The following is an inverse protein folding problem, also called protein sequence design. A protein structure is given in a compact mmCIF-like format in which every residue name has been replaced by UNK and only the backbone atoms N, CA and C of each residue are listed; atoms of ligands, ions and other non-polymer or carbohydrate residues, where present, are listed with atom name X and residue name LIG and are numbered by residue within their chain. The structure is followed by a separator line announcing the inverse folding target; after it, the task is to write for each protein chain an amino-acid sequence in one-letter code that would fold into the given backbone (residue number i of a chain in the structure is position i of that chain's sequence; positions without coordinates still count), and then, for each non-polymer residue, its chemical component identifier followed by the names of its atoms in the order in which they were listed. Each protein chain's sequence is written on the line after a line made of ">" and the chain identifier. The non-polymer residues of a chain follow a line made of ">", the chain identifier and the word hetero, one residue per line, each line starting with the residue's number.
data_IF_568878752035
#
_entry.id   IF_568878752035
#
_cell.length_a   1.000
_cell.length_b   1.000
_cell.length_c   1.000
_cell.angle_alpha   90.00
_cell.angle_beta   90.00
_cell.angle_gamma   90.00
#
_symmetry.space_group_name_H-M   'P 1'
#
loop_
_entity.id
_entity.type
_entity.pdbx_description
1 polymer ?
#
# COMPACT_ATOMS: atom_id res chain seq x y z
N UNK A 1 47.56 13.33 -1.37
CA UNK A 1 46.71 12.95 -2.43
C UNK A 1 45.71 11.70 -2.01
N UNK A 2 46.52 10.42 -2.70
CA UNK A 2 45.98 9.34 -2.44
C UNK A 2 45.33 8.58 -1.14
N UNK A 3 46.10 9.10 -0.34
CA UNK A 3 45.66 8.70 1.12
C UNK A 3 44.15 9.48 1.07
N UNK A 4 43.90 10.35 1.14
CA UNK A 4 42.36 11.36 1.20
C UNK A 4 41.78 10.56 0.58
N UNK A 5 41.89 10.20 -0.79
CA UNK A 5 40.95 9.78 -1.33
C UNK A 5 40.18 7.76 -1.25
N UNK A 6 41.03 7.44 -0.63
CA UNK A 6 40.61 6.44 0.40
C UNK A 6 40.11 6.92 1.39
N UNK A 7 40.23 7.86 2.12
CA UNK A 7 39.08 8.05 3.10
C UNK A 7 37.96 8.84 2.89
N UNK A 8 38.01 9.02 1.69
CA UNK A 8 36.52 9.70 1.17
C UNK A 8 35.90 8.14 0.64
N UNK A 9 36.68 7.18 0.46
CA UNK A 9 35.53 6.30 -0.06
C UNK A 9 35.02 5.30 0.71
N UNK A 10 35.81 5.28 2.25
CA UNK A 10 35.06 4.21 3.40
C UNK A 10 34.17 5.27 4.10
N UNK A 11 33.73 6.40 4.11
CA UNK A 11 32.89 7.36 4.56
C UNK A 11 31.55 7.40 3.79
N UNK A 12 31.89 6.72 2.44
CA UNK A 12 30.11 6.64 1.70
C UNK A 12 29.55 5.41 2.05
N UNK A 13 29.88 4.21 2.56
CA UNK A 13 29.22 3.18 2.55
C UNK A 13 28.33 2.99 3.99
N UNK A 14 28.53 4.09 5.14
CA UNK A 14 27.78 4.27 6.71
C UNK A 14 26.42 4.94 6.22
N UNK A 15 26.05 5.64 5.03
CA UNK A 15 24.86 5.82 4.69
C UNK A 15 23.45 5.81 4.98
N UNK A 16 23.79 3.53 4.82
CA UNK A 16 22.26 3.36 4.29
C UNK A 16 22.49 2.00 5.86
N UNK A 17 22.39 2.65 7.03
CA UNK A 17 21.36 1.94 8.01
C UNK A 17 20.51 2.34 7.77
N UNK A 18 19.44 2.23 7.11
CA UNK A 18 17.64 2.82 7.24
C UNK A 18 16.76 1.89 8.42
N UNK A 19 16.64 2.64 9.20
CA UNK A 19 15.75 2.15 10.69
C UNK A 19 14.77 1.30 9.91
N UNK A 20 14.60 0.09 10.08
CA UNK A 20 13.65 -0.70 9.64
C UNK A 20 12.25 -0.77 10.76
N UNK A 21 11.71 0.35 11.10
CA UNK A 21 10.98 0.64 11.88
C UNK A 21 9.65 -0.41 11.20
N UNK A 22 9.45 -1.61 12.71
CA UNK A 22 8.40 -2.51 12.16
C UNK A 22 6.87 -1.76 11.74
N UNK A 23 6.63 -1.70 10.56
CA UNK A 23 5.44 -1.68 10.33
C UNK A 23 4.63 -2.14 10.98
N UNK A 24 3.28 -2.10 12.54
CA UNK A 24 2.48 -2.56 12.92
C UNK A 24 1.83 -3.32 11.64
N UNK A 25 1.64 -4.82 12.02
CA UNK A 25 0.93 -5.54 11.36
C UNK A 25 -0.46 -5.08 11.56
N UNK A 26 -1.71 -4.76 10.33
CA UNK A 26 -2.78 -4.78 11.36
C UNK A 26 -3.12 -6.33 11.64
N UNK A 27 -4.10 -6.10 12.84
CA UNK A 27 -4.93 -7.50 13.26
C UNK A 27 -5.33 -8.03 11.85
N UNK A 28 -5.38 -9.33 11.43
CA UNK A 28 -6.08 -9.85 10.04
C UNK A 28 -7.38 -10.38 11.22
N UNK A 29 -7.77 -10.68 9.81
CA UNK A 29 -9.66 -11.47 10.33
C UNK A 29 -9.07 -12.84 10.37
N UNK A 30 -10.87 -13.05 11.62
CA UNK A 30 -10.52 -14.66 12.23
C UNK A 30 -10.35 -15.16 10.75
N UNK A 31 -9.54 -16.45 10.64
CA UNK A 31 -9.28 -17.78 9.91
C UNK A 31 -10.98 -18.32 9.58
N UNK A 32 -12.07 -18.58 10.44
CA UNK A 32 -12.75 -18.85 10.20
C UNK A 32 -14.02 -17.78 9.38
N UNK A 33 -13.59 -16.27 9.24
CA UNK A 33 -14.17 -15.39 8.72
C UNK A 33 -13.60 -15.12 7.68
N UNK A 34 -12.51 -15.27 7.20
CA UNK A 34 -11.82 -15.15 6.14
C UNK A 34 -12.07 -16.55 5.00
N UNK A 35 -12.54 -17.69 5.87
CA UNK A 35 -12.73 -18.86 4.88
C UNK A 35 -14.38 -19.01 5.00
N UNK A 36 -14.99 -18.68 5.78
CA UNK A 36 -16.45 -17.97 5.52
C UNK A 36 -16.71 -16.80 3.90
N UNK A 37 -15.28 -16.13 4.18
CA UNK A 37 -15.75 -14.84 2.78
C UNK A 37 -15.15 -15.46 1.89
N UNK A 38 -13.89 -16.19 1.79
CA UNK A 38 -13.77 -16.76 0.32
C UNK A 38 -14.64 -18.08 -0.26
N UNK A 39 -15.78 -18.52 0.63
CA UNK A 39 -16.98 -19.46 0.07
C UNK A 39 -17.93 -18.66 -0.47
N UNK A 40 -17.85 -17.60 0.65
CA UNK A 40 -19.62 -16.96 0.35
C UNK A 40 -19.36 -15.35 -0.54
N UNK A 41 -18.55 -14.62 -0.31
CA UNK A 41 -18.63 -13.34 -0.81
C UNK A 41 -17.98 -13.33 -2.74
N UNK A 42 -17.28 -14.34 -2.89
CA UNK A 42 -17.38 -14.64 -4.37
C UNK A 42 -17.98 -13.71 -5.56
N UNK A 43 -19.65 -13.77 -4.53
CA UNK A 43 -20.49 -12.84 -5.29
C UNK A 43 -20.97 -11.83 -5.43
N UNK A 44 -20.10 -10.81 -4.51
CA UNK A 44 -20.46 -9.50 -4.37
C UNK A 44 -19.97 -8.82 -5.47
N UNK A 45 -21.29 -7.94 -6.20
CA UNK A 45 -20.87 -7.00 -7.41
C UNK A 45 -20.34 -6.09 -6.92
N UNK A 46 -19.90 -4.79 -6.96
CA UNK A 46 -20.04 -3.28 -6.95
C UNK A 46 -20.11 -2.42 -8.20
N UNK A 47 -21.42 -1.50 -8.44
CA UNK A 47 -21.35 -0.95 -9.42
C UNK A 47 -20.69 0.32 -8.59
N UNK A 48 -19.43 1.09 -9.46
CA UNK A 48 -18.73 2.47 -8.96
C UNK A 48 -18.51 3.06 -10.69
N UNK A 49 -19.49 4.26 -9.81
CA UNK A 49 -19.69 5.06 -10.78
C UNK A 49 -18.59 6.41 -10.15
N UNK A 50 -17.29 6.46 -10.76
CA UNK A 50 -16.46 7.34 -10.51
C UNK A 50 -16.63 8.62 -11.35
N UNK A 51 -16.49 9.80 -11.28
CA UNK A 51 -15.89 11.24 -11.52
C UNK A 51 -14.66 11.40 -11.69
N UNK A 52 -13.71 11.20 -12.55
CA UNK A 52 -12.44 11.49 -12.13
C UNK A 52 -12.01 12.70 -13.05
N UNK A 53 -11.61 13.68 -12.35
CA UNK A 53 -11.36 15.02 -13.60
C UNK A 53 -10.10 15.00 -13.64
N UNK A 54 -9.99 15.54 -15.12
CA UNK A 54 -8.90 16.01 -15.96
C UNK A 54 -7.48 16.55 -15.60
N UNK A 55 -7.80 17.52 -13.83
CA UNK A 55 -7.35 18.44 -13.42
C UNK A 55 -6.52 17.72 -12.11
N UNK A 56 -5.69 17.22 -11.61
CA UNK A 56 -4.97 16.18 -10.64
C UNK A 56 -5.13 16.97 -9.32
N UNK A 57 -5.72 18.21 -9.14
CA UNK A 57 -5.05 19.42 -7.88
C UNK A 57 -7.33 18.80 -7.51
N UNK A 58 -8.07 18.38 -8.30
CA UNK A 58 -9.51 18.17 -7.99
C UNK A 58 -9.99 17.10 -7.37
N UNK A 59 -10.70 16.50 -6.07
CA UNK A 59 -10.89 15.37 -5.65
C UNK A 59 -11.78 14.42 -7.10
N UNK A 60 -11.30 12.95 -6.78
CA UNK A 60 -12.19 11.85 -7.36
C UNK A 60 -13.13 11.91 -6.67
N UNK A 61 -14.63 11.90 -7.30
CA UNK A 61 -15.73 11.71 -6.85
C UNK A 61 -16.52 10.50 -7.22
N UNK A 62 -17.30 10.79 -6.87
CA UNK A 62 -18.45 9.10 -7.36
C UNK A 62 -19.03 8.66 -6.47
N UNK A 63 -19.87 7.86 -6.59
CA UNK A 63 -21.44 7.00 -6.19
C UNK A 63 -21.51 5.70 -6.09
N UNK A 64 -21.58 5.20 -5.23
CA UNK A 64 -21.41 3.27 -5.47
C UNK A 64 -23.15 2.69 -5.41
N UNK A 65 -23.29 1.47 -5.90
CA UNK A 65 -24.74 0.69 -5.55
C UNK A 65 -23.67 -0.66 -5.22
N UNK A 66 -24.58 -1.52 -3.86
CA UNK A 66 -24.09 -2.44 -3.78
C UNK A 66 -25.13 -3.38 -4.58
N UNK A 67 -24.53 -4.30 -5.65
CA UNK A 67 -25.57 -5.39 -6.24
C UNK A 67 -25.76 -6.37 -5.75
N UNK A 68 -26.57 -7.32 -5.10
CA UNK A 68 -26.79 -8.23 -4.30
C UNK A 68 -27.13 -9.48 -5.65
N UNK A 69 -26.20 -10.28 -5.27
CA UNK A 69 -26.40 -11.67 -6.49
C UNK A 69 -27.72 -12.59 -6.33
#
# INVERSE_FOLDING_TARGET
>A
MRFLLIALLISSTMAFAQKNTPIPLEEGVSWELAQWRSQNLSAIVYDLNLHIPLAKTDPITGSWTLLLS
#
